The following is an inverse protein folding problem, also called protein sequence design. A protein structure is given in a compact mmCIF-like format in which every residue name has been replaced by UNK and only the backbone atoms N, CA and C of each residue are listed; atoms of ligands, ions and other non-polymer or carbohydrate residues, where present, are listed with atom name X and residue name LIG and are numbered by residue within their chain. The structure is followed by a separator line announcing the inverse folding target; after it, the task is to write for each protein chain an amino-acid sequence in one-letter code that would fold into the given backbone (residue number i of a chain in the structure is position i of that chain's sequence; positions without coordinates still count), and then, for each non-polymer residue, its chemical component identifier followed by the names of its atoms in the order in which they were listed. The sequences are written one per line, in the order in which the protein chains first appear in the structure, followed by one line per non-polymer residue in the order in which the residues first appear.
data_IF_162758884988
#
_entry.id   IF_162758884988
#
_cell.length_a   1.000
_cell.length_b   1.000
_cell.length_c   1.000
_cell.angle_alpha   90.00
_cell.angle_beta   90.00
_cell.angle_gamma   90.00
#
_symmetry.space_group_name_H-M   'P 1'
#
loop_
_entity.id
_entity.type
_entity.pdbx_description
1 polymer ?
#
# COMPACT_ATOMS: atom_id res chain seq x y z
N UNK A 1 7.69 49.75 61.64
CA UNK A 1 7.23 50.00 60.66
C UNK A 1 8.25 49.69 59.29
N UNK A 2 8.11 48.08 59.10
CA UNK A 2 8.33 47.74 57.68
C UNK A 2 8.09 47.26 56.63
N UNK A 3 8.38 48.05 55.93
CA UNK A 3 7.88 47.79 54.94
C UNK A 3 8.26 46.94 53.66
N UNK A 4 7.61 45.81 53.27
CA UNK A 4 8.20 44.71 52.61
C UNK A 4 7.39 45.44 51.01
N UNK A 5 8.80 45.29 50.04
CA UNK A 5 8.50 45.07 48.86
C UNK A 5 7.97 43.86 47.94
N UNK A 6 7.24 43.69 47.29
CA UNK A 6 6.81 42.88 46.22
C UNK A 6 6.95 42.56 45.36
N UNK A 7 8.20 42.18 44.51
CA UNK A 7 8.34 42.25 43.13
C UNK A 7 7.50 41.46 42.40
N UNK A 8 6.73 42.04 41.43
CA UNK A 8 6.17 41.22 40.35
C UNK A 8 6.84 40.81 39.30
N UNK A 9 7.51 39.54 39.22
CA UNK A 9 8.13 39.14 37.95
C UNK A 9 6.95 38.56 36.80
N UNK A 10 6.98 39.91 35.75
CA UNK A 10 6.17 39.27 34.42
C UNK A 10 6.94 38.27 33.78
N UNK A 11 6.61 37.03 33.64
CA UNK A 11 6.76 36.26 33.01
C UNK A 11 6.13 36.01 31.88
N UNK A 12 6.91 36.68 30.66
CA UNK A 12 6.43 36.48 28.88
C UNK A 12 6.95 35.50 28.52
N UNK A 13 5.69 34.42 28.36
CA UNK A 13 5.44 33.29 27.90
C UNK A 13 5.72 33.61 26.27
N UNK A 14 7.00 33.23 25.72
CA UNK A 14 7.33 32.99 24.19
C UNK A 14 6.76 32.21 23.81
N UNK A 15 5.16 32.21 23.32
CA UNK A 15 4.84 31.48 22.08
C UNK A 15 5.34 31.53 21.07
N UNK A 16 6.04 30.12 20.94
CA UNK A 16 6.50 29.69 19.46
C UNK A 16 5.23 29.68 18.58
N UNK A 17 5.05 30.46 17.41
CA UNK A 17 4.04 30.53 16.32
C UNK A 17 4.68 28.87 16.25
N UNK A 18 3.53 27.90 16.19
CA UNK A 18 3.11 26.91 15.58
C UNK A 18 3.16 26.87 14.51
N UNK A 19 4.50 26.94 13.45
CA UNK A 19 4.10 26.75 11.87
C UNK A 19 3.16 26.01 11.06
N UNK A 20 1.83 26.54 11.31
CA UNK A 20 0.94 25.78 10.26
C UNK A 20 1.63 24.66 8.98
N UNK A 21 1.21 23.66 8.95
CA UNK A 21 1.98 23.03 7.96
C UNK A 21 1.56 23.91 6.57
N UNK A 22 2.66 25.06 6.15
CA UNK A 22 1.89 25.67 4.86
C UNK A 22 1.62 24.42 3.39
N UNK A 23 0.34 24.07 3.15
CA UNK A 23 0.14 23.68 1.72
C UNK A 23 -0.89 24.22 1.24
N UNK A 24 -0.95 24.45 -0.35
CA UNK A 24 -1.76 24.87 -0.90
C UNK A 24 -2.19 23.64 -2.38
N UNK A 25 -3.47 24.30 -2.67
CA UNK A 25 -3.97 23.31 -3.88
C UNK A 25 -3.53 24.38 -5.58
N UNK A 26 -3.06 24.93 -5.32
CA UNK A 26 -2.65 25.99 -6.53
C UNK A 26 -0.78 26.45 -6.24
N UNK A 27 -0.32 27.09 -7.13
CA UNK A 27 0.89 27.65 -7.42
C UNK A 27 1.05 29.34 -6.52
N UNK A 28 -0.34 29.35 -5.53
CA UNK A 28 0.13 30.60 -5.03
C UNK A 28 0.39 29.73 -3.39
N UNK A 29 1.95 30.60 -2.99
CA UNK A 29 2.78 30.04 -2.53
C UNK A 29 3.64 28.80 -2.48
N UNK A 30 3.88 28.61 -3.39
CA UNK A 30 4.44 27.74 -3.69
C UNK A 30 6.48 27.72 -3.49
N UNK A 31 6.14 28.96 -3.70
CA UNK A 31 7.74 29.40 -3.79
C UNK A 31 8.15 29.67 -2.70
N UNK A 32 7.48 30.05 -1.72
CA UNK A 32 7.41 30.30 0.11
C UNK A 32 7.71 29.09 0.52
N UNK A 33 6.99 27.53 0.09
CA UNK A 33 7.10 26.44 0.46
C UNK A 33 8.66 25.74 -0.20
N UNK A 34 9.12 26.13 -0.98
CA UNK A 34 10.33 25.66 -1.40
C UNK A 34 11.58 26.16 -0.64
N UNK A 35 11.15 27.40 -0.57
CA UNK A 35 12.18 27.79 0.48
C UNK A 35 11.82 27.38 1.96
N UNK A 36 10.71 27.00 2.56
CA UNK A 36 10.68 26.22 3.60
C UNK A 36 11.78 24.70 3.86
N UNK A 37 11.10 24.10 2.61
CA UNK A 37 11.73 23.02 2.53
C UNK A 37 13.04 22.40 2.37
N UNK A 38 13.90 23.68 1.32
CA UNK A 38 15.34 23.95 0.98
C UNK A 38 15.61 24.21 2.94
N UNK A 39 14.98 25.10 3.51
CA UNK A 39 15.38 25.23 4.99
C UNK A 39 15.56 23.95 6.05
N UNK A 40 14.63 23.30 5.52
CA UNK A 40 13.93 22.14 6.11
C UNK A 40 15.22 20.61 5.86
N UNK A 41 15.68 20.50 4.39
CA UNK A 41 16.26 20.03 4.23
C UNK A 41 18.06 19.84 4.60
N UNK A 42 17.93 20.72 4.65
CA UNK A 42 19.26 21.32 4.72
C UNK A 42 19.82 21.49 6.47
N UNK A 43 18.71 21.88 7.10
CA UNK A 43 18.31 21.59 8.42
C UNK A 43 18.86 19.86 9.09
N UNK A 44 18.05 18.95 8.32
CA UNK A 44 18.25 17.35 8.22
C UNK A 44 19.44 16.98 7.77
N UNK A 45 20.67 17.65 7.36
CA UNK A 45 22.03 17.37 6.97
C UNK A 45 21.86 17.34 5.12
N UNK A 46 21.36 16.98 4.29
CA UNK A 46 21.15 16.76 3.34
C UNK A 46 22.15 18.62 2.80
N UNK A 47 23.49 17.96 1.97
CA UNK A 47 24.69 19.39 1.48
C UNK A 47 23.53 20.16 0.68
N UNK A 48 23.87 21.10 1.09
CA UNK A 48 23.25 22.76 0.04
C UNK A 48 23.16 22.66 -1.73
N UNK A 49 24.49 21.44 -2.34
CA UNK A 49 24.93 21.50 -3.59
C UNK A 49 23.62 20.68 -4.05
N UNK A 50 22.86 19.33 -3.42
CA UNK A 50 21.82 18.40 -3.71
C UNK A 50 20.20 19.85 -3.04
N UNK A 51 20.37 20.15 -2.71
CA UNK A 51 19.44 21.03 -2.22
C UNK A 51 19.31 22.48 -3.12
N UNK A 52 19.89 22.41 -4.07
CA UNK A 52 20.12 23.67 -5.37
C UNK A 52 19.28 22.90 -6.35
N UNK A 53 18.85 21.61 -6.51
CA UNK A 53 17.78 20.79 -6.97
C UNK A 53 16.51 21.18 -6.82
N UNK A 54 16.23 22.03 -6.01
CA UNK A 54 14.80 22.87 -5.77
C UNK A 54 14.67 24.31 -6.71
N UNK A 55 16.14 24.59 -6.72
CA UNK A 55 16.31 26.47 -7.43
C UNK A 55 15.33 26.41 -8.79
N UNK A 56 14.48 27.53 -9.30
CA UNK A 56 13.46 27.14 -10.21
C UNK A 56 12.06 25.89 -10.52
N UNK A 57 12.56 25.44 -9.53
CA UNK A 57 11.26 24.35 -9.36
C UNK A 57 9.79 25.07 -9.67
N UNK A 58 9.00 24.50 -10.49
CA UNK A 58 7.97 25.29 -10.18
C UNK A 58 6.49 24.24 -9.99
N UNK A 59 5.70 25.11 -9.91
CA UNK A 59 4.46 23.89 -9.51
C UNK A 59 3.70 23.27 -10.82
N UNK A 60 3.58 21.97 -10.50
CA UNK A 60 3.08 21.06 -11.84
C UNK A 60 1.48 21.05 -11.25
N UNK A 61 0.38 21.76 -12.53
CA UNK A 61 -0.97 21.26 -12.14
C UNK A 61 -1.52 20.02 -12.86
N UNK A 62 -0.86 19.57 -13.49
CA UNK A 62 -0.69 18.36 -14.38
C UNK A 62 -0.21 17.04 -13.70
N UNK A 63 0.39 17.23 -12.59
CA UNK A 63 0.75 16.24 -11.51
C UNK A 63 -0.35 16.40 -10.48
N UNK A 64 -1.39 17.18 -10.10
CA UNK A 64 -2.36 17.01 -9.48
C UNK A 64 -3.70 16.39 -9.76
N UNK A 65 -3.78 16.92 -11.38
CA UNK A 65 -4.58 16.27 -12.31
C UNK A 65 -4.49 14.79 -12.32
N UNK A 66 -3.84 14.56 -12.20
CA UNK A 66 -3.40 13.06 -12.44
C UNK A 66 -3.29 12.47 -11.56
N UNK A 67 -3.38 13.27 -9.56
CA UNK A 67 -3.36 12.17 -8.63
C UNK A 67 -4.81 12.50 -8.45
N UNK A 68 -6.02 13.37 -8.83
CA UNK A 68 -7.03 13.51 -8.60
C UNK A 68 -8.09 12.85 -9.50
N UNK A 69 -7.48 12.27 -10.32
CA UNK A 69 -7.65 11.35 -11.48
C UNK A 69 -7.82 9.80 -11.13
N UNK A 70 -7.38 9.38 -9.83
CA UNK A 70 -7.26 8.18 -9.55
C UNK A 70 -8.35 7.49 -8.90
N UNK A 71 -9.45 7.56 -9.81
CA UNK A 71 -10.51 7.31 -9.84
C UNK A 71 -10.57 5.67 -10.33
N UNK A 72 -9.42 4.95 -10.45
CA UNK A 72 -9.83 3.49 -11.42
C UNK A 72 -9.31 2.60 -11.03
N UNK A 73 -9.66 2.39 -9.48
CA UNK A 73 -9.52 1.08 -8.60
C UNK A 73 -10.76 0.75 -8.24
N UNK A 74 -11.86 0.56 -9.03
CA UNK A 74 -12.93 0.22 -8.51
C UNK A 74 -13.27 -1.44 -9.01
N UNK A 75 -12.25 -1.82 -9.92
CA UNK A 75 -12.47 -3.17 -10.40
C UNK A 75 -12.45 -3.80 -9.55
N UNK A 76 -13.45 -5.01 -10.27
CA UNK A 76 -13.07 -6.32 -8.98
C UNK A 76 -11.88 -7.07 -9.27
N UNK A 77 -11.37 -8.10 -8.08
CA UNK A 77 -10.27 -8.57 -8.51
C UNK A 77 -10.11 -9.42 -9.69
N UNK A 78 -10.99 -10.14 -9.98
CA UNK A 78 -11.44 -11.24 -11.51
C UNK A 78 -10.72 -10.05 -12.52
N UNK A 79 -11.78 -9.03 -13.17
CA UNK A 79 -12.01 -7.91 -13.92
C UNK A 79 -10.10 -7.10 -13.79
N UNK A 80 -9.77 -6.86 -12.34
CA UNK A 80 -8.47 -6.52 -12.72
C UNK A 80 -7.39 -7.15 -12.82
N UNK A 81 -7.00 -8.28 -12.35
CA UNK A 81 -6.14 -9.55 -13.05
C UNK A 81 -6.33 -9.53 -14.30
N UNK A 82 -7.63 -9.39 -15.03
CA UNK A 82 -7.42 -9.68 -15.80
C UNK A 82 -6.39 -8.94 -17.19
N UNK A 83 -7.24 -7.55 -16.72
CA UNK A 83 -6.47 -6.61 -17.10
C UNK A 83 -4.67 -6.29 -17.05
N UNK A 84 -4.41 -6.73 -15.73
CA UNK A 84 -3.16 -6.57 -15.15
C UNK A 84 -2.17 -7.63 -15.55
N UNK A 85 -2.28 -8.67 -15.84
CA UNK A 85 -2.33 -10.43 -16.57
C UNK A 85 -2.00 -10.58 -17.23
N UNK A 86 -1.60 -10.03 -18.76
CA UNK A 86 -1.39 -10.23 -20.04
C UNK A 86 -0.86 -11.75 -20.21
N UNK A 87 -0.99 -12.18 -21.00
CA UNK A 87 -0.68 -13.12 -21.62
C UNK A 87 0.98 -12.57 -22.12
N UNK A 88 1.50 -11.30 -22.69
CA UNK A 88 2.35 -11.04 -22.59
C UNK A 88 3.61 -11.11 -21.37
N UNK A 89 3.15 -10.55 -20.13
CA UNK A 89 3.53 -10.64 -18.42
C UNK A 89 3.40 -11.72 -18.50
N UNK A 90 2.82 -12.96 -18.87
CA UNK A 90 3.33 -13.67 -17.97
C UNK A 90 4.51 -14.86 -18.62
N UNK A 91 4.16 -14.39 -20.02
CA UNK A 91 5.34 -15.30 -20.80
C UNK A 91 6.59 -14.55 -20.62
N UNK A 92 6.62 -13.22 -20.80
CA UNK A 92 8.18 -12.50 -20.59
C UNK A 92 8.29 -13.23 -19.40
N UNK A 93 7.56 -13.08 -18.43
CA UNK A 93 8.42 -12.97 -16.60
C UNK A 93 8.74 -14.20 -16.60
N UNK A 94 8.31 -15.76 -17.03
CA UNK A 94 8.55 -17.28 -17.31
C UNK A 94 10.31 -17.50 -17.99
N UNK A 95 10.25 -16.73 -19.00
CA UNK A 95 11.51 -16.09 -19.82
C UNK A 95 12.33 -15.39 -19.30
N UNK A 96 11.70 -14.47 -18.56
CA UNK A 96 13.43 -13.88 -17.79
C UNK A 96 13.75 -14.31 -16.43
N UNK A 97 12.64 -14.89 -15.76
CA UNK A 97 13.14 -16.05 -14.39
C UNK A 97 14.18 -17.26 -14.93
N UNK A 98 13.88 -17.98 -16.41
CA UNK A 98 14.87 -18.62 -17.05
C UNK A 98 15.81 -17.94 -17.45
N UNK A 99 16.05 -16.53 -17.89
CA UNK A 99 17.26 -16.31 -18.46
C UNK A 99 17.89 -15.62 -17.56
N UNK A 100 17.86 -15.20 -16.48
CA UNK A 100 18.11 -15.04 -15.58
C UNK A 100 18.84 -15.42 -14.19
N UNK A 101 18.56 -16.88 -14.26
CA UNK A 101 18.55 -17.37 -13.67
C UNK A 101 19.61 -17.27 -12.40
N UNK A 102 20.73 -17.68 -12.97
CA UNK A 102 21.60 -17.93 -11.88
C UNK A 102 21.94 -16.52 -11.00
N UNK A 103 21.35 -15.48 -11.46
CA UNK A 103 21.54 -14.54 -10.89
C UNK A 103 20.27 -14.25 -9.65
N UNK A 104 19.23 -14.94 -10.08
CA UNK A 104 17.95 -15.22 -8.83
C UNK A 104 18.24 -15.87 -8.15
N UNK A 105 18.90 -17.01 -8.38
CA UNK A 105 19.54 -17.97 -7.41
C UNK A 105 20.41 -17.52 -6.27
N UNK A 106 21.55 -16.34 -6.50
CA UNK A 106 22.15 -15.36 -6.12
C UNK A 106 21.07 -14.88 -4.54
N UNK A 107 20.49 -14.19 -5.34
CA UNK A 107 19.07 -13.13 -4.73
C UNK A 107 18.45 -14.27 -4.24
N UNK A 108 17.68 -14.69 -4.19
CA UNK A 108 17.42 -15.69 -3.23
C UNK A 108 17.74 -16.19 -2.01
N UNK A 109 19.26 -16.71 -2.29
CA UNK A 109 19.60 -17.17 -1.06
C UNK A 109 20.15 -15.88 -0.23
N UNK A 110 20.74 -14.89 -0.85
CA UNK A 110 21.04 -13.81 0.00
C UNK A 110 19.96 -13.03 0.48
N UNK A 111 18.58 -12.75 -0.11
CA UNK A 111 17.41 -12.05 1.04
C UNK A 111 16.70 -12.94 0.90
N UNK A 112 16.35 -14.23 0.37
CA UNK A 112 15.37 -15.19 0.50
C UNK A 112 13.90 -15.28 -0.13
N UNK A 113 14.00 -14.39 -1.46
CA UNK A 113 12.71 -14.14 -2.13
C UNK A 113 12.97 -14.63 -3.43
N UNK A 114 11.84 -15.72 -3.57
CA UNK A 114 12.01 -16.48 -5.15
C UNK A 114 11.89 -15.44 -5.88
N UNK A 115 12.66 -15.44 -7.39
CA UNK A 115 12.46 -15.25 -8.74
C UNK A 115 10.89 -14.70 -9.18
N UNK A 116 10.22 -15.52 -8.76
CA UNK A 116 8.58 -15.39 -9.17
C UNK A 116 8.01 -14.37 -8.86
N UNK A 117 8.40 -13.95 -7.72
CA UNK A 117 7.86 -12.51 -6.48
C UNK A 117 8.31 -11.62 -7.48
N UNK A 118 9.71 -10.83 -7.00
CA UNK A 118 10.62 -10.12 -8.05
C UNK A 118 10.21 -10.07 -9.14
N UNK A 119 10.08 -10.82 -10.15
CA UNK A 119 9.58 -10.78 -11.31
C UNK A 119 7.79 -9.83 -11.71
N UNK A 120 7.11 -10.42 -10.99
CA UNK A 120 5.95 -10.22 -10.57
C UNK A 120 5.63 -8.70 -10.45
N UNK A 121 6.68 -7.70 -9.73
CA UNK A 121 6.64 -7.15 -9.01
C UNK A 121 7.36 -6.14 -10.63
N UNK A 122 7.97 -6.79 -11.08
CA UNK A 122 9.14 -5.87 -12.26
C UNK A 122 7.97 -5.16 -13.15
N UNK A 123 7.02 -6.93 -13.39
CA UNK A 123 6.16 -7.03 -14.96
C UNK A 123 4.64 -5.73 -14.68
N UNK A 124 4.82 -5.60 -13.21
CA UNK A 124 3.38 -4.88 -13.19
C UNK A 124 3.61 -3.38 -12.77
N UNK A 125 5.18 -3.23 -12.55
CA UNK A 125 5.32 -1.57 -12.19
C UNK A 125 5.89 -1.10 -13.24
N UNK A 126 6.13 -1.67 -14.51
CA UNK A 126 6.97 -1.31 -15.59
C UNK A 126 7.33 -1.63 -16.67
N UNK A 127 6.33 -2.89 -16.98
CA UNK A 127 6.70 -4.08 -18.18
C UNK A 127 7.99 -4.40 -18.27
N UNK A 128 8.68 -4.88 -17.07
CA UNK A 128 10.08 -5.39 -17.18
C UNK A 128 10.90 -3.70 -17.35
N UNK A 129 10.99 -2.80 -17.23
CA UNK A 129 11.58 -1.22 -17.14
C UNK A 129 11.18 -0.41 -18.46
N UNK A 130 10.62 -1.02 -19.34
CA UNK A 130 9.72 -0.29 -20.75
C UNK A 130 9.22 0.55 -20.19
N UNK A 131 8.23 0.91 -19.27
CA UNK A 131 7.88 2.25 -19.02
C UNK A 131 8.25 2.64 -17.77
N UNK A 132 9.09 3.11 -17.52
CA UNK A 132 9.47 3.80 -15.95
C UNK A 132 9.03 5.37 -15.79
N UNK A 133 8.79 5.58 -16.70
CA UNK A 133 8.21 7.24 -16.52
C UNK A 133 9.20 8.18 -17.24
N UNK A 134 8.70 9.99 -17.29
CA UNK A 134 9.57 10.84 -17.89
C UNK A 134 9.37 12.09 -16.89
N UNK A 135 8.57 11.72 -15.79
CA UNK A 135 8.27 12.90 -15.21
C UNK A 135 9.88 13.47 -14.32
N UNK A 136 9.79 14.92 -14.05
CA UNK A 136 10.62 15.31 -13.37
C UNK A 136 10.56 15.29 -12.06
N UNK A 137 10.69 14.09 -11.25
CA UNK A 137 10.65 13.37 -10.22
C UNK A 137 10.75 14.41 -8.69
N UNK A 138 12.09 15.27 -8.77
CA UNK A 138 12.16 16.39 -8.08
C UNK A 138 11.22 17.53 -7.96
N UNK A 139 10.26 17.90 -9.10
CA UNK A 139 9.25 18.50 -9.65
C UNK A 139 7.64 18.16 -8.88
N UNK A 140 8.00 16.61 -9.70
CA UNK A 140 6.73 15.88 -8.58
C UNK A 140 6.46 15.99 -7.85
N UNK A 141 8.04 15.22 -6.77
CA UNK A 141 7.80 15.28 -5.26
C UNK A 141 7.14 16.46 -4.54
N UNK A 142 7.83 17.61 -5.06
CA UNK A 142 7.73 18.87 -4.41
C UNK A 142 6.02 19.75 -4.78
N UNK A 143 5.72 19.35 -5.75
CA UNK A 143 4.21 19.92 -6.30
C UNK A 143 3.19 18.80 -5.01
N UNK A 144 3.67 17.45 -4.86
CA UNK A 144 2.80 16.61 -4.24
C UNK A 144 2.73 17.03 -2.48
N UNK A 145 4.17 17.66 -2.45
CA UNK A 145 4.48 17.92 -1.00
C UNK A 145 3.95 19.46 -0.65
N UNK A 146 3.60 20.30 -1.51
CA UNK A 146 3.01 21.33 -1.43
C UNK A 146 1.07 21.12 -1.74
N UNK A 147 0.83 20.07 -1.85
CA UNK A 147 -0.50 19.86 -2.09
C UNK A 147 -1.41 19.48 -0.92
N UNK A 148 -2.13 20.10 0.01
CA UNK A 148 -3.12 20.15 0.89
C UNK A 148 -3.40 18.10 0.80
N UNK A 149 -3.62 17.33 0.13
CA UNK A 149 -4.33 16.04 0.30
C UNK A 149 -3.28 15.36 1.02
N UNK A 150 -2.16 15.00 1.44
CA UNK A 150 -1.27 14.34 1.39
C UNK A 150 0.58 14.99 1.92
N UNK A 151 0.53 15.89 2.13
CA UNK A 151 1.62 16.75 2.41
C UNK A 151 2.49 15.85 3.75
N UNK A 152 1.75 14.85 4.42
CA UNK A 152 2.69 14.15 5.34
C UNK A 152 3.53 12.72 4.13
N UNK A 153 2.97 12.33 2.93
CA UNK A 153 3.32 11.67 2.68
C UNK A 153 4.46 11.87 1.75
N UNK A 154 4.31 13.24 0.95
CA UNK A 154 5.34 13.25 0.15
C UNK A 154 6.70 14.60 0.47
N UNK A 155 6.56 15.02 1.69
CA UNK A 155 7.32 16.08 2.40
C UNK A 155 8.93 15.00 2.54
N UNK A 156 8.96 13.96 3.03
CA UNK A 156 9.49 13.22 3.43
C UNK A 156 10.53 12.15 1.80
N UNK A 157 9.34 12.27 1.33
CA UNK A 157 9.76 11.83 -0.16
C UNK A 157 11.09 13.14 -0.99
N UNK A 158 10.52 13.80 -0.60
CA UNK A 158 11.15 15.05 -1.44
C UNK A 158 12.62 15.44 -0.64
N UNK A 159 12.84 15.22 0.46
CA UNK A 159 13.98 15.42 1.50
C UNK A 159 14.56 14.03 1.37
N UNK A 160 14.22 12.85 0.48
CA UNK A 160 15.24 11.58 0.34
C UNK A 160 15.60 11.98 -0.82
N UNK A 161 14.52 12.10 -2.09
CA UNK A 161 15.27 12.32 -3.03
C UNK A 161 16.48 13.67 -3.09
N UNK A 162 16.37 14.48 -2.73
CA UNK A 162 17.39 15.68 -2.27
C UNK A 162 18.40 14.82 -1.68
N UNK A 163 18.13 14.32 -0.96
CA UNK A 163 19.74 13.24 -0.10
C UNK A 163 20.41 11.94 -0.80
N UNK A 164 19.48 11.59 -2.04
CA UNK A 164 19.25 10.69 -2.86
C UNK A 164 20.94 11.52 -4.00
N UNK A 165 20.35 12.45 -4.25
CA UNK A 165 20.93 13.00 -5.31
C UNK A 165 22.68 13.45 -4.83
N UNK A 166 22.76 13.76 -3.44
CA UNK A 166 24.01 13.38 -2.62
C UNK A 166 25.42 12.67 -2.95
N UNK A 167 24.94 11.38 -2.75
CA UNK A 167 25.27 10.25 -3.30
C UNK A 167 25.80 9.64 -4.27
N UNK A 168 25.24 10.62 -5.49
CA UNK A 168 25.29 10.46 -6.93
C UNK A 168 25.17 9.00 -7.48
N UNK A 169 24.33 8.25 -6.83
CA UNK A 169 24.11 7.37 -7.49
C UNK A 169 23.10 7.63 -8.77
N UNK A 170 22.50 9.00 -9.07
CA UNK A 170 21.31 9.44 -9.64
C UNK A 170 22.15 11.10 -10.25
N UNK A 171 22.21 11.02 -11.20
CA UNK A 171 22.83 12.94 -11.91
C UNK A 171 20.76 13.41 -11.60
N UNK A 172 20.85 14.80 -11.34
CA UNK A 172 19.74 15.92 -11.97
C UNK A 172 18.97 15.75 -13.09
N UNK A 173 19.94 15.64 -13.89
CA UNK A 173 19.43 15.36 -15.16
C UNK A 173 18.40 13.60 -15.50
N UNK A 174 19.11 12.90 -14.72
CA UNK A 174 18.24 11.35 -14.72
C UNK A 174 17.34 11.07 -13.95
N UNK A 175 17.28 12.23 -13.00
CA UNK A 175 15.90 11.93 -11.95
C UNK A 175 15.11 12.06 -12.61
N UNK A 176 13.94 11.30 -13.20
CA UNK A 176 13.46 10.93 -13.91
C UNK A 176 12.05 10.05 -13.02
N UNK A 177 11.33 10.04 -13.43
CA UNK A 177 10.05 8.29 -13.10
C UNK A 177 8.80 8.95 -13.55
N UNK A 178 7.87 8.49 -12.37
CA UNK A 178 6.76 8.20 -12.97
C UNK A 178 6.19 9.89 -11.84
N UNK A 179 4.67 9.87 -12.34
CA UNK A 179 4.39 11.63 -12.12
C UNK A 179 4.06 11.22 -10.15
N UNK A 180 3.89 10.27 -9.69
CA UNK A 180 4.22 10.35 -8.30
C UNK A 180 5.55 10.21 -7.63
N UNK A 181 6.24 10.31 -8.18
CA UNK A 181 7.86 11.00 -7.72
C UNK A 181 7.97 9.37 -7.69
N UNK A 182 7.62 8.05 -8.06
CA UNK A 182 8.51 6.70 -7.94
C UNK A 182 9.74 6.37 -9.38
N UNK A 183 10.88 6.45 -8.97
CA UNK A 183 11.52 5.62 -9.81
C UNK A 183 11.85 4.54 -9.86
N UNK A 184 12.78 4.45 -11.20
CA UNK A 184 13.28 2.76 -11.43
C UNK A 184 12.46 1.82 -12.14
N UNK A 185 12.70 0.95 -12.59
CA UNK A 185 12.03 -0.23 -12.78
C UNK A 185 11.14 -1.45 -12.25
N UNK A 186 11.40 -1.04 -11.42
CA UNK A 186 10.22 -1.43 -9.92
C UNK A 186 9.73 -0.61 -9.09
N UNK A 187 9.61 1.10 -9.23
CA UNK A 187 8.66 2.40 -9.21
C UNK A 187 8.89 2.59 -7.54
N UNK A 188 10.38 2.76 -7.24
CA UNK A 188 10.99 3.01 -5.88
C UNK A 188 10.45 4.68 -5.31
N UNK A 189 10.12 4.95 -4.29
CA UNK A 189 9.98 5.85 -3.60
C UNK A 189 11.63 6.74 -3.33
N UNK A 190 11.36 7.81 -3.40
CA UNK A 190 13.40 7.99 -3.17
C UNK A 190 13.91 7.69 -1.79
N UNK A 191 12.53 7.46 -0.40
CA UNK A 191 13.15 7.40 0.78
C UNK A 191 13.07 5.73 0.62
N UNK A 192 12.72 4.44 0.16
CA UNK A 192 12.69 3.11 -0.27
C UNK A 192 14.49 3.35 -1.50
N UNK A 193 14.20 3.50 -1.77
CA UNK A 193 15.36 3.76 -2.84
C UNK A 193 17.14 4.13 -1.78
N UNK A 194 16.70 5.60 -1.11
CA UNK A 194 17.73 4.98 -0.40
C UNK A 194 18.15 4.06 0.54
N UNK A 195 17.36 3.70 1.19
CA UNK A 195 17.50 2.93 2.07
C UNK A 195 17.39 1.40 1.93
N UNK A 196 17.26 0.77 0.77
CA UNK A 196 16.92 -0.08 0.00
C UNK A 196 17.49 -0.58 -1.06
N UNK A 197 18.01 0.17 -1.87
CA UNK A 197 19.02 -0.21 -3.00
C UNK A 197 19.59 -0.68 -2.63
N UNK A 198 20.52 -1.75 -3.25
CA UNK A 198 21.85 -2.24 -3.50
C UNK A 198 22.59 -2.12 -5.02
N UNK A 199 23.91 -1.61 -4.99
CA UNK A 199 24.75 -1.82 -6.11
C UNK A 199 25.46 -3.64 -5.89
N UNK A 200 24.37 -4.02 -6.49
CA UNK A 200 24.47 -5.67 -7.00
C UNK A 200 25.56 -5.96 -7.98
N UNK A 201 26.00 -5.48 -9.05
CA UNK A 201 27.09 -5.76 -9.95
C UNK A 201 28.32 -5.15 -9.40
N UNK A 202 28.28 -4.21 -8.55
CA UNK A 202 29.92 -3.91 -7.80
C UNK A 202 30.16 -2.73 -8.59
N UNK A 203 29.30 -1.93 -9.83
CA UNK A 203 30.33 -0.82 -10.71
C UNK A 203 30.37 0.45 -9.51
N UNK A 204 29.81 0.43 -8.51
CA UNK A 204 30.21 1.51 -7.22
C UNK A 204 29.18 2.53 -7.70
N UNK A 205 27.19 2.10 -8.43
CA UNK A 205 26.41 2.76 -8.14
C UNK A 205 24.97 1.89 -7.66
N UNK A 206 24.29 2.62 -7.24
CA UNK A 206 22.70 1.84 -7.03
C UNK A 206 21.96 2.22 -8.25
N UNK A 207 22.18 1.74 -9.76
CA UNK A 207 21.01 1.95 -10.71
C UNK A 207 19.77 1.09 -10.83
N UNK A 208 18.65 1.65 -10.10
CA UNK A 208 17.77 1.00 -10.31
C UNK A 208 16.55 0.89 -11.81
N UNK A 209 17.51 2.15 -12.44
CA UNK A 209 16.75 2.30 -13.83
C UNK A 209 17.51 1.51 -15.44
N UNK A 210 18.82 0.97 -14.80
CA UNK A 210 19.27 0.60 -15.77
C UNK A 210 20.01 -0.89 -16.18
N UNK A 211 20.70 -1.09 -14.50
CA UNK A 211 20.98 -2.14 -13.80
C UNK A 211 20.09 -2.86 -13.41
N UNK A 212 19.90 -4.08 -14.91
CA UNK A 212 19.21 -5.38 -13.96
C UNK A 212 19.21 -5.94 -12.84
N UNK A 213 20.77 -6.25 -12.24
CA UNK A 213 21.14 -7.26 -11.20
C UNK A 213 20.75 -5.63 -9.56
N UNK A 214 21.00 -4.19 -9.97
CA UNK A 214 20.84 -4.09 -8.85
C UNK A 214 18.67 -3.50 -8.96
N UNK A 215 18.26 -3.69 -9.86
CA UNK A 215 17.17 -3.83 -10.11
C UNK A 215 16.38 -5.06 -9.15
N UNK A 216 16.74 -5.85 -9.68
CA UNK A 216 16.18 -7.31 -8.52
C UNK A 216 16.68 -7.16 -7.18
N UNK A 217 18.33 -7.48 -7.13
CA UNK A 217 18.38 -7.37 -5.98
C UNK A 217 18.01 -6.15 -4.73
N UNK A 218 17.69 -4.30 -5.36
CA UNK A 218 17.04 -3.71 -4.48
C UNK A 218 15.13 -4.44 -4.21
N UNK A 219 14.90 -4.66 -5.44
CA UNK A 219 13.57 -5.34 -4.82
C UNK A 219 13.35 -6.54 -3.97
N UNK A 220 14.12 -7.22 -3.68
CA UNK A 220 14.00 -8.03 -2.64
C UNK A 220 14.31 -7.84 -1.52
N UNK A 221 15.76 -6.68 -1.48
CA UNK A 221 15.77 -6.60 0.07
C UNK A 221 15.22 -5.38 0.42
N UNK A 222 13.98 -4.91 -0.60
CA UNK A 222 13.00 -4.19 -0.05
C UNK A 222 12.15 -4.97 0.32
N UNK A 223 11.61 -5.93 -0.54
CA UNK A 223 10.73 -6.97 0.34
C UNK A 223 11.02 -7.43 1.50
N UNK A 224 12.64 -7.92 1.57
CA UNK A 224 12.84 -8.26 3.27
C UNK A 224 12.54 -7.36 4.28
N UNK A 225 13.36 -6.08 3.98
CA UNK A 225 12.40 -5.07 5.38
C UNK A 225 11.03 -4.59 5.13
N UNK A 226 10.31 -5.11 4.16
CA UNK A 226 8.98 -5.38 4.37
C UNK A 226 8.66 -6.11 5.18
N UNK A 227 9.58 -7.44 5.52
CA UNK A 227 8.94 -8.49 6.58
C UNK A 227 9.27 -9.80 5.54
N UNK A 228 9.52 -9.30 4.21
CA UNK A 228 9.53 -11.08 3.48
C UNK A 228 10.45 -12.11 4.31
N UNK A 229 9.46 -13.63 5.17
CA UNK A 229 10.16 -14.66 5.63
C UNK A 229 10.47 -15.45 4.57
N UNK A 230 12.05 -15.73 4.61
CA UNK A 230 12.86 -16.72 3.23
C UNK A 230 11.67 -18.29 3.79
N UNK A 231 11.41 -19.04 2.60
CA UNK A 231 10.93 -20.30 3.06
C UNK A 231 9.17 -20.58 3.00
N UNK A 232 8.51 -19.45 3.62
CA UNK A 232 7.47 -19.29 3.40
C UNK A 232 6.83 -18.97 2.30
N UNK A 233 5.76 -19.44 2.03
CA UNK A 233 4.02 -19.31 1.04
C UNK A 233 4.09 -17.55 1.31
N UNK A 234 3.29 -16.93 -0.23
CA UNK A 234 2.80 -15.97 0.49
C UNK A 234 1.24 -16.06 -0.19
N UNK A 235 0.89 -17.04 -1.46
CA UNK A 235 -0.52 -16.96 -1.44
C UNK A 235 -0.71 -18.45 -2.16
N UNK A 236 -1.77 -19.18 -1.95
CA UNK A 236 -2.34 -20.50 -2.36
C UNK A 236 -3.90 -20.31 -2.77
N UNK A 237 -4.03 -19.86 -3.76
CA UNK A 237 -5.36 -20.20 -4.09
C UNK A 237 -6.08 -22.08 -3.63
N UNK A 238 -7.60 -21.50 -3.15
CA UNK A 238 -8.62 -22.48 -2.57
C UNK A 238 -9.78 -22.87 -3.04
N UNK A 239 -10.33 -24.29 -2.44
CA UNK A 239 -11.94 -23.89 -2.89
C UNK A 239 -12.40 -23.79 -1.20
N UNK A 240 -13.42 -23.30 -0.93
CA UNK A 240 -14.05 -23.14 0.38
C UNK A 240 -15.67 -23.60 0.42
N UNK A 241 -15.75 -24.20 1.04
CA UNK A 241 -16.83 -24.77 1.16
C UNK A 241 -17.97 -23.88 1.01
N UNK A 242 -19.28 -24.73 1.35
CA UNK A 242 -21.22 -23.89 1.01
C UNK A 242 -20.78 -22.96 2.91
N UNK A 243 -20.82 -23.89 3.86
CA UNK A 243 -20.56 -23.31 5.20
C UNK A 243 -19.62 -23.38 5.61
N UNK A 244 -19.11 -22.73 6.25
CA UNK A 244 -17.70 -22.09 6.89
C UNK A 244 -17.78 -21.21 7.77
N UNK A 245 -17.50 -21.03 9.17
CA UNK A 245 -16.57 -20.23 10.08
C UNK A 245 -16.49 -18.52 9.49
N UNK A 246 -17.63 -18.13 8.59
CA UNK A 246 -17.05 -16.96 7.57
C UNK A 246 -16.75 -15.59 8.34
N UNK A 247 -17.03 -15.27 10.01
CA UNK A 247 -16.03 -14.50 10.71
C UNK A 247 -14.90 -14.70 10.90
N UNK A 248 -14.02 -15.94 10.76
CA UNK A 248 -12.93 -16.16 10.18
C UNK A 248 -12.35 -15.74 9.30
N UNK A 249 -12.88 -15.79 8.24
CA UNK A 249 -12.50 -15.34 7.10
C UNK A 249 -11.93 -14.25 6.82
N UNK A 250 -11.07 -13.49 7.52
CA UNK A 250 -10.04 -12.22 7.59
C UNK A 250 -8.64 -12.45 7.11
N UNK A 251 -8.36 -10.90 6.73
CA UNK A 251 -6.76 -11.39 6.49
C UNK A 251 -5.96 -10.92 7.58
N UNK A 252 -6.65 -10.56 8.60
CA UNK A 252 -5.54 -10.33 9.99
C UNK A 252 -6.21 -11.38 10.92
N UNK A 253 -6.99 -12.21 10.46
CA UNK A 253 -7.31 -13.84 11.98
C UNK A 253 -6.29 -14.77 10.57
N UNK A 254 -5.62 -15.92 11.53
CA UNK A 254 -4.49 -16.54 10.52
C UNK A 254 -4.94 -18.02 11.37
N UNK A 255 -5.24 -19.16 10.78
CA UNK A 255 -5.41 -20.30 11.59
C UNK A 255 -4.19 -21.06 10.99
N UNK A 256 -3.83 -21.87 11.88
CA UNK A 256 -2.82 -23.53 10.77
C UNK A 256 -4.16 -23.86 9.84
N UNK A 257 -3.11 -24.23 8.32
CA UNK A 257 -3.47 -24.53 7.80
C UNK A 257 -4.70 -26.12 7.72
N UNK A 258 -3.97 -26.92 8.54
CA UNK A 258 -4.95 -28.33 9.40
C UNK A 258 -6.63 -27.43 9.59
N UNK A 259 -6.49 -26.21 10.68
CA UNK A 259 -7.51 -26.03 11.29
C UNK A 259 -8.63 -25.63 9.93
N UNK A 260 -8.27 -24.85 8.96
CA UNK A 260 -8.54 -24.31 7.39
C UNK A 260 -9.25 -26.18 6.79
N UNK A 261 -8.30 -26.70 6.45
CA UNK A 261 -8.77 -28.18 6.13
C UNK A 261 -10.21 -28.73 7.03
N UNK A 262 -9.45 -29.06 8.44
CA UNK A 262 -10.64 -29.11 9.32
C UNK A 262 -12.27 -28.43 9.03
N UNK A 263 -12.22 -27.25 8.68
CA UNK A 263 -13.68 -26.70 8.09
C UNK A 263 -13.75 -26.71 6.69
N UNK A 264 -13.40 -27.75 6.13
CA UNK A 264 -13.60 -27.72 4.75
C UNK A 264 -12.72 -27.31 3.89
N UNK A 265 -11.78 -26.28 3.88
CA UNK A 265 -10.94 -25.86 2.99
C UNK A 265 -10.04 -26.82 2.15
N UNK A 266 -10.24 -27.01 0.62
CA UNK A 266 -9.63 -27.78 -0.28
C UNK A 266 -8.65 -26.92 -1.13
N UNK A 267 -7.57 -27.91 -1.30
CA UNK A 267 -7.13 -27.11 -2.49
C UNK A 267 -7.83 -27.19 -3.77
N UNK A 268 -7.84 -26.43 -5.23
CA UNK A 268 -8.61 -26.34 -6.39
C UNK A 268 -8.88 -27.01 -7.00
N UNK A 269 -7.55 -28.50 -6.45
CA UNK A 269 -7.94 -29.84 -7.06
C UNK A 269 -9.25 -30.92 -6.28
N UNK A 270 -9.48 -30.29 -5.13
CA UNK A 270 -10.47 -31.10 -3.85
C UNK A 270 -9.85 -32.17 -3.39
N UNK A 271 -8.31 -32.09 -3.16
CA UNK A 271 -7.53 -32.35 -2.13
C UNK A 271 -7.23 -31.82 -0.68
N UNK A 272 -7.34 -32.50 0.19
CA UNK A 272 -6.90 -31.80 1.33
C UNK A 272 -5.69 -30.66 1.03
N UNK A 273 -5.72 -30.28 2.13
CA UNK A 273 -4.65 -29.20 2.72
C UNK A 273 -3.85 -29.50 3.28
N UNK A 274 -2.30 -29.77 2.74
CA UNK A 274 -1.50 -30.64 3.89
C UNK A 274 -1.17 -29.34 5.15
N UNK A 275 -0.85 -30.02 6.33
CA UNK A 275 -0.58 -29.06 7.31
C UNK A 275 1.15 -29.08 7.21
N UNK A 276 1.79 -27.75 7.29
CA UNK A 276 3.17 -27.16 6.98
C UNK A 276 3.19 -26.54 8.42
N UNK A 277 2.96 -26.89 9.15
CA UNK A 277 2.84 -25.61 10.31
C UNK A 277 2.57 -23.98 9.96
N UNK A 278 2.35 -23.60 8.68
CA UNK A 278 2.30 -22.23 8.40
C UNK A 278 1.10 -21.87 8.88
N UNK A 279 1.08 -20.79 9.33
CA UNK A 279 -0.09 -20.11 9.89
C UNK A 279 -0.95 -19.35 8.37
N UNK A 280 -2.06 -19.18 8.29
CA UNK A 280 -2.78 -18.73 7.08
C UNK A 280 -3.44 -18.06 7.28
N UNK A 281 -4.25 -16.71 6.90
CA UNK A 281 -5.51 -15.91 6.69
C UNK A 281 -5.76 -16.36 5.29
N UNK A 282 -7.41 -16.56 5.53
CA UNK A 282 -8.50 -16.75 4.42
C UNK A 282 -8.66 -15.65 3.72
N UNK A 283 -8.49 -15.22 2.23
CA UNK A 283 -8.56 -13.79 1.53
C UNK A 283 -9.49 -14.46 0.91
N UNK A 284 -10.65 -13.31 1.22
CA UNK A 284 -11.89 -13.63 -0.34
C UNK A 284 -11.79 -12.09 -0.58
N UNK A 285 -11.34 -11.94 -1.66
CA UNK A 285 -11.51 -10.82 -2.52
C UNK A 285 -12.62 -10.46 -2.81
N UNK A 286 -13.48 -11.37 -3.38
CA UNK A 286 -14.91 -11.06 -4.07
C UNK A 286 -16.02 -11.53 -2.67
N UNK A 287 -15.76 -11.90 -1.86
CA UNK A 287 -16.47 -12.53 -1.10
C UNK A 287 -16.24 -14.13 -0.81
N UNK A 288 -17.11 -14.87 -0.43
CA UNK A 288 -17.38 -16.00 -0.38
C UNK A 288 -17.96 -16.90 -1.53
N UNK A 289 -18.42 -16.33 -2.48
CA UNK A 289 -18.62 -16.68 -3.53
C UNK A 289 -17.84 -16.86 -5.08
N UNK A 290 -16.82 -15.35 -4.28
CA UNK A 290 -15.53 -15.46 -5.48
C UNK A 290 -14.43 -16.43 -5.06
N UNK A 291 -13.04 -16.15 -6.20
CA UNK A 291 -11.86 -17.20 -5.79
C UNK A 291 -11.79 -16.99 -4.06
N UNK A 292 -11.10 -17.73 -4.08
CA UNK A 292 -10.21 -17.92 -2.27
C UNK A 292 -8.79 -18.15 -2.53
N UNK A 293 -8.28 -17.67 -1.26
CA UNK A 293 -6.88 -17.63 -1.24
C UNK A 293 -6.56 -17.92 0.44
N UNK A 294 -5.57 -18.97 0.30
CA UNK A 294 -4.96 -18.65 1.65
C UNK A 294 -3.36 -17.89 1.84
N UNK A 295 -3.98 -16.61 2.20
CA UNK A 295 -2.87 -15.67 2.52
C UNK A 295 -1.84 -15.66 4.00
N UNK A 296 -0.49 -16.11 3.08
CA UNK A 296 0.80 -16.39 4.50
C UNK A 296 1.40 -15.04 4.85
N UNK A 297 2.18 -15.21 5.75
CA UNK A 297 2.78 -13.75 6.40
C UNK A 297 3.48 -12.81 5.36
N UNK A 298 4.08 -13.64 4.32
CA UNK A 298 4.42 -12.84 3.16
C UNK A 298 3.68 -12.13 2.07
N UNK A 299 2.39 -12.14 2.23
CA UNK A 299 1.29 -11.22 2.03
C UNK A 299 1.31 -10.30 2.74
N UNK A 300 0.77 -10.51 3.93
CA UNK A 300 0.29 -9.30 4.73
C UNK A 300 1.81 -8.70 5.16
N UNK A 301 2.62 -9.17 4.94
CA UNK A 301 3.80 -7.80 5.61
C UNK A 301 4.89 -7.44 4.29
N UNK A 302 4.73 -8.12 3.35
CA UNK A 302 5.88 -7.75 2.01
C UNK A 302 4.78 -6.86 0.97
N UNK A 303 3.62 -8.18 0.51
CA UNK A 303 3.00 -7.69 -0.97
C UNK A 303 1.95 -6.05 -0.02
N UNK A 304 1.58 -6.30 1.33
CA UNK A 304 0.14 -5.04 1.60
C UNK A 304 1.29 -4.00 2.03
N UNK A 305 2.48 -4.00 2.11
CA UNK A 305 3.26 -2.95 2.48
C UNK A 305 4.14 -2.45 1.06
N UNK A 306 4.28 -2.93 -0.12
CA UNK A 306 4.52 -2.35 -1.15
C UNK A 306 3.71 -1.65 -1.59
N UNK A 307 1.99 -2.06 -1.79
CA UNK A 307 1.13 -1.27 -1.98
C UNK A 307 -0.26 -2.16 -1.34
N UNK A 308 -1.20 -0.53 -0.71
CA UNK A 308 -2.57 -0.78 0.26
C UNK A 308 -3.84 -1.82 -0.14
N UNK A 309 -3.47 -1.56 -1.59
CA UNK A 309 -4.18 -1.85 -1.68
C UNK A 309 -4.78 -3.53 -2.42
N UNK A 310 -5.53 -4.32 -1.32
CA UNK A 310 -6.10 -5.21 -1.85
C UNK A 310 -5.85 -5.95 -2.99
N UNK A 311 -6.64 -5.39 -3.68
CA UNK A 311 -6.65 -5.86 -5.11
C UNK A 311 -5.60 -5.86 -6.40
N UNK A 312 -4.80 -4.63 -5.51
CA UNK A 312 -3.35 -4.88 -6.53
C UNK A 312 -2.78 -5.90 -6.49
N UNK A 313 -2.47 -5.85 -4.54
CA UNK A 313 -1.86 -7.16 -3.73
C UNK A 313 -2.16 -8.42 -4.24
N UNK A 314 -3.28 -8.79 -3.82
CA UNK A 314 -3.81 -9.89 -4.03
C UNK A 314 -2.90 -10.26 -6.18
N UNK A 315 -3.36 -9.29 -6.84
CA UNK A 315 -3.18 -9.64 -8.07
C UNK A 315 -1.40 -9.75 -8.25
N UNK A 316 -0.61 -8.91 -7.47
CA UNK A 316 0.80 -9.22 -7.67
C UNK A 316 1.13 -10.45 -7.44
N UNK A 317 0.79 -10.98 -6.21
CA UNK A 317 0.81 -12.45 -5.63
C UNK A 317 0.10 -13.24 -6.27
N UNK A 318 -0.87 -13.06 -6.97
CA UNK A 318 -1.17 -14.06 -7.80
C UNK A 318 -0.62 -14.22 -9.08
N UNK A 319 0.03 -13.24 -9.58
CA UNK A 319 1.05 -13.25 -11.00
C UNK A 319 2.08 -13.90 -10.39
N UNK A 320 2.70 -13.49 -9.09
CA UNK A 320 4.28 -14.09 -8.78
C UNK A 320 3.38 -16.00 -9.30
N UNK A 321 2.64 -16.32 -8.19
CA UNK A 321 2.17 -17.54 -8.73
C UNK A 321 2.09 -18.52 -9.56
N UNK A 322 1.58 -17.77 -10.89
CA UNK A 322 1.28 -17.76 -11.93
C UNK A 322 2.90 -17.65 -12.83
N UNK A 323 3.64 -17.01 -12.78
CA UNK A 323 5.05 -17.07 -13.63
C UNK A 323 5.54 -18.42 -12.75
N UNK A 324 5.40 -18.65 -10.97
CA UNK A 324 5.95 -20.21 -10.69
C UNK A 324 5.05 -20.92 -11.19
N UNK A 325 4.03 -20.89 -12.28
CA UNK A 325 3.84 -22.32 -13.21
C UNK A 325 2.22 -22.71 -12.33
N UNK A 326 2.01 -21.98 -11.44
CA UNK A 326 0.22 -22.11 -10.96
C UNK A 326 -0.87 -22.24 -11.95
N UNK A 327 -1.99 -22.77 -12.49
CA UNK A 327 -2.82 -22.87 -13.39
C UNK A 327 -3.21 -21.43 -13.24
N UNK A 328 -4.35 -20.86 -13.93
CA UNK A 328 -5.21 -20.10 -14.40
C UNK A 328 -6.65 -19.91 -13.05
N UNK A 329 -6.72 -18.65 -12.09
CA UNK A 329 -7.39 -18.62 -11.14
C UNK A 329 -8.83 -19.08 -11.41
N UNK A 330 -9.59 -20.10 -10.13
CA UNK A 330 -11.08 -19.85 -10.58
C UNK A 330 -12.19 -18.64 -10.55
N UNK A 331 -13.34 -19.06 -11.56
CA UNK A 331 -13.73 -17.53 -11.13
C UNK A 331 -14.78 -17.77 -9.69
N UNK A 332 -14.15 -18.91 -8.78
CA UNK A 332 -14.91 -18.74 -7.41
C UNK A 332 -15.93 -19.99 -7.79
N UNK A 333 -16.74 -19.85 -6.40
CA UNK A 333 -17.67 -21.19 -6.16
C UNK A 333 -19.21 -20.73 -6.75
N UNK A 334 -19.29 -19.63 -7.40
CA UNK A 334 -21.04 -19.23 -7.71
C UNK A 334 -20.52 -17.73 -7.67
N UNK A 335 -21.11 -17.14 -9.09
CA UNK A 335 -22.12 -16.27 -9.46
C UNK A 335 -21.56 -14.95 -8.21
N UNK A 336 -20.68 -13.71 -8.21
CA UNK A 336 -20.50 -12.58 -7.59
C UNK A 336 -21.11 -11.75 -8.18
N UNK A 337 -22.41 -11.25 -6.72
CA UNK A 337 -23.13 -10.29 -6.96
C UNK A 337 -21.90 -8.88 -7.41
N UNK A 338 -22.12 -7.63 -8.54
CA UNK A 338 -21.65 -6.53 -8.62
C UNK A 338 -22.27 -5.27 -8.13
N UNK A 339 -21.82 -4.56 -7.06
CA UNK A 339 -22.68 -3.53 -6.96
C UNK A 339 -22.05 -1.97 -7.72
N UNK A 340 -22.89 -1.65 -8.35
CA UNK A 340 -22.21 -0.01 -8.40
C UNK A 340 -21.36 0.84 -7.63
N UNK A 341 -20.68 1.30 -8.41
CA UNK A 341 -20.01 3.02 -7.13
C UNK A 341 -21.62 3.62 -6.87
N UNK A 342 -22.27 3.45 -7.26
CA UNK A 342 -23.23 4.05 -6.50
C UNK A 342 -24.07 3.84 -5.24
N UNK A 343 -24.30 2.38 -5.25
CA UNK A 343 -24.55 1.62 -4.17
C UNK A 343 -23.66 1.42 -3.15
N UNK A 344 -22.39 1.20 -3.75
CA UNK A 344 -20.99 1.10 -2.63
C UNK A 344 -21.43 2.83 -2.07
N UNK A 345 -21.11 3.67 -2.42
CA UNK A 345 -20.94 4.91 -1.85
C UNK A 345 -22.92 4.86 -0.82
N UNK A 346 -24.35 4.56 -1.39
CA UNK A 346 -24.48 4.33 -0.81
C UNK A 346 -24.65 3.93 0.85
N UNK A 347 -23.91 2.36 0.68
CA UNK A 347 -23.57 1.72 1.49
C UNK A 347 -22.31 2.30 2.31
N UNK A 348 -21.47 2.81 2.00
CA UNK A 348 -20.42 3.73 3.00
C UNK A 348 -21.28 4.62 3.68
N UNK A 349 -22.17 5.63 2.81
CA UNK A 349 -22.67 6.66 3.79
C UNK A 349 -23.45 6.14 5.10
N UNK A 350 -24.73 4.93 4.85
CA UNK A 350 -25.03 4.01 5.80
C UNK A 350 -24.31 4.01 6.96
N UNK A 351 -23.06 3.23 6.63
CA UNK A 351 -21.82 2.84 7.64
C UNK A 351 -21.38 3.72 8.41
N UNK A 352 -20.85 5.08 7.98
CA UNK A 352 -20.66 6.20 8.64
C UNK A 352 -22.00 7.04 9.33
N UNK A 353 -23.03 6.82 8.75
CA UNK A 353 -24.09 7.09 9.68
C UNK A 353 -24.23 6.32 10.72
N UNK A 354 -23.90 5.16 10.96
CA UNK A 354 -24.03 4.71 12.34
C UNK A 354 -22.39 4.42 12.66
N UNK A 355 -21.75 5.34 12.63
CA UNK A 355 -20.49 5.52 13.33
C UNK A 355 -19.60 4.41 13.24
N UNK A 356 -19.40 4.10 11.98
CA UNK A 356 -17.89 3.10 11.38
C UNK A 356 -16.78 4.26 10.62
N UNK A 357 -15.65 4.30 10.63
CA UNK A 357 -15.03 4.73 10.16
C UNK A 357 -14.54 3.55 8.96
N UNK A 358 -15.23 4.05 7.50
CA UNK A 358 -15.29 4.03 6.19
C UNK A 358 -14.00 4.51 5.16
N UNK A 359 -13.18 5.42 6.10
CA UNK A 359 -12.57 6.42 5.32
C UNK A 359 -13.29 7.43 4.61
N UNK A 360 -13.12 7.57 3.02
CA UNK A 360 -13.61 8.61 2.25
C UNK A 360 -14.54 7.54 1.59
N UNK A 361 -16.65 8.46 1.47
CA UNK A 361 -17.35 7.53 1.02
C UNK A 361 -17.32 8.29 -0.43
N UNK A 362 -16.07 6.79 -0.91
CA UNK A 362 -15.53 7.53 -2.71
C UNK A 362 -16.59 6.01 -3.64
N UNK A 363 -17.29 5.41 -2.93
CA UNK A 363 -17.21 4.04 -3.89
C UNK A 363 -16.62 3.01 -3.93
N UNK A 364 -15.43 2.98 -3.02
CA UNK A 364 -14.89 1.81 -3.33
C UNK A 364 -14.31 1.35 -2.18
N UNK A 365 -14.52 -0.53 -2.18
CA UNK A 365 -14.16 -1.41 -1.31
C UNK A 365 -12.96 -1.17 -0.47
N UNK A 366 -12.42 0.28 0.28
CA UNK A 366 -11.29 -0.12 1.20
C UNK A 366 -11.35 -1.10 2.25
N UNK A 367 -10.22 -0.95 3.22
CA UNK A 367 -10.44 -1.88 4.01
C UNK A 367 -11.28 -1.73 5.29
N UNK A 368 -11.53 0.11 5.76
CA UNK A 368 -12.77 0.43 6.64
C UNK A 368 -13.92 0.01 5.91
N UNK A 369 -14.27 -0.02 4.64
CA UNK A 369 -15.49 -0.12 4.29
C UNK A 369 -15.50 -1.92 4.46
N UNK A 370 -15.00 -2.70 4.05
CA UNK A 370 -14.68 -4.25 4.34
C UNK A 370 -15.22 -4.84 6.17
N UNK A 371 -14.39 -4.16 6.87
CA UNK A 371 -14.27 -3.91 8.37
C UNK A 371 -15.76 -3.68 9.13
N UNK A 372 -16.46 -2.67 8.48
CA UNK A 372 -17.87 -1.81 8.74
C UNK A 372 -18.76 -3.23 8.13
N UNK A 373 -18.38 -3.96 7.05
CA UNK A 373 -19.65 -4.95 6.47
C UNK A 373 -19.50 -5.54 7.33
N UNK A 374 -18.63 -6.59 7.32
CA UNK A 374 -18.21 -7.47 8.37
C UNK A 374 -18.71 -7.60 9.75
N UNK A 375 -18.81 -6.76 10.13
CA UNK A 375 -19.30 -6.10 11.70
C UNK A 375 -20.76 -6.11 11.63
N UNK A 376 -21.13 -5.72 10.37
CA UNK A 376 -23.01 -5.48 10.46
C UNK A 376 -23.23 -7.28 9.58
N UNK A 377 -22.64 -7.74 8.99
CA UNK A 377 -22.59 -8.72 8.51
C UNK A 377 -23.29 -10.27 10.12
N UNK A 378 -21.93 -9.76 10.50
CA UNK A 378 -22.58 -9.98 11.93
C UNK A 378 -23.50 -10.38 12.59
N UNK A 379 -23.29 -8.77 12.86
CA UNK A 379 -25.12 -7.98 13.83
C UNK A 379 -26.04 -8.11 13.10
N UNK A 380 -26.26 -8.35 11.82
CA UNK A 380 -27.47 -9.00 11.47
C UNK A 380 -27.58 -10.58 11.03
N UNK A 381 -26.40 -11.39 11.49
CA UNK A 381 -26.44 -12.79 11.19
C UNK A 381 -26.41 -12.97 9.62
N UNK A 382 -25.92 -12.30 8.82
CA UNK A 382 -25.46 -13.00 7.71
C UNK A 382 -23.84 -13.29 7.81
N UNK A 383 -23.76 -14.52 6.51
CA UNK A 383 -22.18 -14.86 6.18
C UNK A 383 -21.26 -13.32 6.29
N UNK A 384 -20.28 -13.63 7.16
CA UNK A 384 -19.89 -12.02 7.34
C UNK A 384 -18.14 -12.62 6.87
N UNK A 385 -18.05 -12.57 5.48
CA UNK A 385 -17.10 -12.20 4.76
C UNK A 385 -16.29 -11.22 4.11
N UNK A 386 -16.80 -9.87 4.50
CA UNK A 386 -16.37 -9.07 4.38
C UNK A 386 -17.11 -7.96 3.05
N UNK A 387 -17.59 -8.79 2.13
CA UNK A 387 -18.01 -8.18 0.61
C UNK A 387 -19.59 -8.29 0.81
N UNK A 388 -19.83 -6.77 0.23
CA UNK A 388 -20.97 -5.74 0.52
C UNK A 388 -21.95 -6.89 -0.77
N UNK A 389 -23.24 -6.66 -0.32
CA UNK A 389 -24.26 -7.45 -1.47
C UNK A 389 -25.59 -6.28 -1.21
N UNK A 390 -26.76 -6.87 -2.28
CA UNK A 390 -27.34 -5.55 -2.09
C UNK A 390 -28.59 -6.23 -1.17
N UNK A 391 -28.57 -7.41 -0.56
CA UNK A 391 -29.72 -7.21 0.70
C UNK A 391 -28.56 -7.30 1.86
N UNK A 392 -26.92 -6.82 2.01
CA UNK A 392 -26.73 -6.15 3.05
C UNK A 392 -26.77 -4.42 2.86
N UNK A 393 -27.33 -3.34 1.96
CA UNK A 393 -27.32 -2.20 1.73
C UNK A 393 -28.96 -2.08 1.83
N UNK A 394 -30.00 -2.75 1.97
CA UNK A 394 -31.39 -3.23 2.24
C UNK A 394 -31.41 -3.22 3.83
N UNK A 395 -30.87 -4.04 4.46
CA UNK A 395 -30.52 -4.29 6.14
C UNK A 395 -29.52 -3.43 7.22
N UNK A 396 -28.95 -3.16 6.30
CA UNK A 396 -28.27 -1.79 6.85
C UNK A 396 -28.94 -0.76 7.12
N UNK A 397 -29.13 -0.19 8.75
CA UNK A 397 -29.65 0.45 9.54
C UNK A 397 -31.29 0.63 9.32
N UNK A 398 -32.04 -0.84 9.25
CA UNK A 398 -33.33 -1.50 9.45
C UNK A 398 -33.77 -1.76 10.82
N UNK A 399 -32.03 -2.10 11.19
CA UNK A 399 -32.43 -2.70 12.98
C UNK A 399 -31.97 -2.26 14.07
N UNK A 400 -32.04 -0.97 14.00
CA UNK A 400 -30.80 0.10 14.88
C UNK A 400 -32.00 1.51 15.74
N UNK A 401 -33.47 1.10 16.37
CA UNK A 401 -33.81 2.43 16.61
C UNK A 401 -33.53 2.33 18.21
N UNK A 402 -32.25 1.55 18.50
CA UNK A 402 -32.02 2.28 20.32
C UNK A 402 -31.40 3.93 20.12
N UNK A 403 -32.13 4.41 20.75
CA UNK A 403 -31.21 5.73 21.13
C UNK A 403 -30.30 5.79 21.71
N UNK A 404 -29.12 6.52 20.68
CA UNK A 404 -27.91 6.47 21.26
C UNK A 404 -28.19 7.54 22.55
N UNK A 405 -27.29 7.31 23.93
CA UNK A 405 -27.28 8.24 25.11
C UNK A 405 -26.13 9.48 24.86
N UNK A 406 -26.24 10.16 25.17
CA UNK A 406 -25.14 11.37 25.17
C UNK A 406 -23.85 11.50 25.58
N UNK A 407 -22.63 11.03 24.59
CA UNK A 407 -21.46 11.28 25.18
C UNK A 407 -21.09 12.22 26.61
N UNK A 408 -20.65 11.30 27.74
CA UNK A 408 -19.96 12.63 28.62
C UNK A 408 -18.86 13.00 28.20
N UNK A 409 -18.96 14.16 28.43
CA UNK A 409 -17.20 15.26 28.24
C UNK A 409 -16.61 14.52 29.55
N UNK A 410 -15.39 13.95 29.32
CA UNK A 410 -14.38 13.80 30.20
C UNK A 410 -12.82 14.25 29.35
N UNK A 411 -11.92 14.79 30.41
CA UNK A 411 -11.11 15.62 30.20
C UNK A 411 -9.95 15.16 29.72
N UNK A 412 -9.03 15.42 29.21
CA UNK A 412 -7.12 15.36 28.85
C UNK A 412 -7.21 14.40 29.97
N UNK A 413 -6.01 13.23 29.26
CA UNK A 413 -5.01 12.24 29.60
C UNK A 413 -4.04 11.89 28.76
N UNK A 414 -2.96 12.32 28.73
CA UNK A 414 -1.87 12.29 27.71
C UNK A 414 -1.47 10.82 27.81
N UNK A 415 -1.33 9.98 27.01
CA UNK A 415 -0.15 9.00 26.78
C UNK A 415 0.18 8.69 25.03
N UNK A 416 1.12 8.85 25.17
CA UNK A 416 2.27 8.54 24.17
C UNK A 416 1.92 6.75 23.98
N UNK A 417 1.66 6.65 22.69
CA UNK A 417 1.48 5.07 22.50
C UNK A 417 1.44 4.76 20.89
N UNK A 418 2.99 4.22 19.93
CA UNK A 418 3.38 4.48 19.21
C UNK A 418 2.02 2.80 18.47
N UNK A 419 1.30 2.94 17.82
CA UNK A 419 0.29 2.06 16.92
C UNK A 419 0.23 2.19 16.08
N UNK A 420 0.72 1.24 15.28
CA UNK A 420 0.83 0.72 13.60
C UNK A 420 -0.48 0.66 12.98
N UNK A 421 -0.66 1.48 12.40
CA UNK A 421 -2.04 1.09 11.59
C UNK A 421 -1.35 -0.07 10.71
N UNK A 422 -2.03 -1.21 11.05
CA UNK A 422 -1.66 -2.09 9.20
C UNK A 422 -2.99 -2.39 8.97
N UNK A 423 -3.71 -1.77 8.15
CA UNK A 423 -4.63 -2.59 6.99
C UNK A 423 -4.28 -1.64 5.82
#
# INVERSE_FOLDING_TARGET
MRILLASAGLALALASPALAADCGNTAAGFDSFIKSMEAEAIAKGVPEKSVRALDGIEYDPAIIKRDRAQNIFSDSFLDFQKKMISSYRLKQGQALVQKHKALFDRINKEFGVPAPVIVAFWALETDFGATTGDFDTIRALATLAWDCRRPEKFRPQLIAALDLLSKGDLRRDEFKGAWAGEIGQTQFMAYDYDESAVDYDGDGKRDLRNSIPDVLASTANLLRKHGWQPGEPWLQEVKVPAKLPWEEADIAIRHPRSQWSEWGVTQVNGSPIKGDGFPAALLLPMGRNGPAFLAYENFTSAYLKWNESLVYSTTAAYLATRIGGAPAVSPGRAPVEHLSYDQIRLLQQKLQDLGYDVGKVDGKIGAGTRAAVKDQQLKLGMPADSYPTEELIERVGTGSKKKAKPAATEESGQSTDEGSNLY
#
